data_IF_722886449933
#
_entry.id   IF_722886449933
#
_cell.length_a   1.000
_cell.length_b   1.000
_cell.length_c   1.000
_cell.angle_alpha   90.00
_cell.angle_beta   90.00
_cell.angle_gamma   90.00
#
_symmetry.space_group_name_H-M   'P 1'
#
loop_
_entity.id
_entity.type
_entity.pdbx_description
1 polymer ?
#
# COMPACT_ATOMS: atom_id res chain seq x y z
N UNK A 1 -24.12 13.80 12.35
CA UNK A 1 -25.66 12.97 11.33
C UNK A 1 -25.73 12.66 9.88
N UNK A 2 -25.98 11.62 9.41
CA UNK A 2 -26.23 11.56 7.78
C UNK A 2 -27.17 12.03 7.24
N UNK A 3 -26.38 12.83 6.12
CA UNK A 3 -27.26 14.02 5.51
C UNK A 3 -28.12 13.30 4.21
N UNK A 4 -28.93 13.40 3.77
CA UNK A 4 -29.76 12.01 3.06
C UNK A 4 -29.68 13.42 1.40
N UNK A 5 -29.18 13.19 0.42
CA UNK A 5 -28.14 12.45 0.16
C UNK A 5 -26.71 12.85 0.75
N UNK A 6 -26.31 11.37 1.27
CA UNK A 6 -25.09 11.22 1.67
C UNK A 6 -23.80 11.76 0.67
N UNK A 7 -22.31 11.89 0.71
CA UNK A 7 -21.72 12.45 -0.21
C UNK A 7 -21.62 11.45 -1.13
N UNK A 8 -20.54 11.42 -2.38
CA UNK A 8 -20.25 9.91 -3.20
C UNK A 8 -18.82 10.11 -3.45
N UNK A 9 -18.42 8.89 -3.20
CA UNK A 9 -16.89 9.05 -3.13
C UNK A 9 -16.67 7.75 -4.84
N UNK A 10 -15.58 8.94 -5.18
CA UNK A 10 -15.03 8.16 -6.86
C UNK A 10 -13.97 7.03 -5.77
N UNK A 11 -13.82 5.90 -6.69
CA UNK A 11 -12.52 4.98 -6.30
C UNK A 11 -11.94 4.44 -7.36
N UNK A 12 -10.44 5.04 -7.85
CA UNK A 12 -9.65 4.41 -8.22
C UNK A 12 -9.06 2.85 -8.19
N UNK A 13 -9.64 2.09 -9.13
CA UNK A 13 -9.43 0.92 -8.70
C UNK A 13 -11.19 0.27 -8.02
N UNK A 14 -11.45 -0.58 -9.15
CA UNK A 14 -12.51 -1.78 -9.05
C UNK A 14 -12.70 -3.00 -8.80
N UNK A 15 -11.77 -3.70 -8.03
CA UNK A 15 -11.06 -4.76 -7.86
C UNK A 15 -12.04 -5.29 -6.24
N UNK A 16 -11.56 -6.40 -5.98
CA UNK A 16 -12.15 -7.17 -4.87
C UNK A 16 -12.25 -5.74 -3.64
N UNK A 17 -11.27 -5.26 -3.41
CA UNK A 17 -11.19 -4.12 -2.49
C UNK A 17 -12.13 -2.85 -2.70
N UNK A 18 -11.98 -2.52 -3.62
CA UNK A 18 -13.60 -1.22 -4.16
C UNK A 18 -14.64 -2.41 -3.71
N UNK A 19 -15.07 -3.53 -4.16
CA UNK A 19 -16.29 -3.44 -4.14
C UNK A 19 -16.30 -4.18 -2.57
N UNK A 20 -15.50 -4.36 -1.79
CA UNK A 20 -16.02 -4.21 -0.08
C UNK A 20 -16.02 -2.86 0.57
N UNK A 21 -15.44 -1.87 -0.31
CA UNK A 21 -15.64 -0.78 -0.01
C UNK A 21 -16.89 -0.02 0.09
N UNK A 22 -17.35 -0.37 -1.73
CA UNK A 22 -18.83 0.18 -2.15
C UNK A 22 -20.09 -0.30 -1.69
N UNK A 23 -19.59 -1.87 -0.47
CA UNK A 23 -20.51 -2.50 0.28
C UNK A 23 -20.43 -1.78 1.70
N UNK A 24 -19.60 -1.43 1.67
CA UNK A 24 -19.32 -0.91 3.25
C UNK A 24 -19.99 0.58 3.36
N UNK A 25 -19.88 1.13 2.40
CA UNK A 25 -20.09 2.32 1.80
C UNK A 25 -21.72 3.13 2.25
N UNK A 26 -22.02 1.78 1.50
CA UNK A 26 -23.90 2.10 1.28
C UNK A 26 -24.50 1.82 2.53
N UNK A 27 -24.57 1.51 3.72
CA UNK A 27 -25.16 1.49 5.04
C UNK A 27 -24.72 2.51 5.76
N UNK A 28 -24.21 3.80 5.12
CA UNK A 28 -23.60 4.59 5.71
C UNK A 28 -24.03 6.36 5.03
N UNK A 29 -25.29 5.60 3.45
CA UNK A 29 -25.65 6.44 3.17
C UNK A 29 -24.51 7.13 2.00
N UNK A 30 -23.57 6.49 1.88
CA UNK A 30 -22.36 7.18 0.85
C UNK A 30 -22.11 6.28 -0.43
N UNK A 31 -22.57 6.91 -1.38
CA UNK A 31 -22.47 6.46 -2.97
C UNK A 31 -21.13 6.27 -3.34
N UNK A 32 -21.12 4.83 -3.91
CA UNK A 32 -19.29 4.73 -4.70
C UNK A 32 -19.70 4.71 -6.37
N UNK A 33 -18.61 5.53 -6.68
CA UNK A 33 -18.15 5.28 -8.25
C UNK A 33 -17.08 4.80 -8.72
N UNK A 34 -16.89 3.97 -9.13
CA UNK A 34 -15.54 3.25 -9.61
C UNK A 34 -15.24 3.37 -10.71
N UNK A 35 -13.61 3.50 -11.06
CA UNK A 35 -12.92 3.52 -12.17
C UNK A 35 -12.38 1.88 -12.56
N UNK A 36 -12.10 1.74 -13.51
CA UNK A 36 -11.16 0.10 -13.68
C UNK A 36 -11.16 0.14 -15.07
N UNK A 37 -9.98 -0.55 -15.63
CA UNK A 37 -9.71 -0.66 -16.98
C UNK A 37 -10.30 -1.56 -17.11
N UNK A 38 -11.04 -2.80 -16.29
CA UNK A 38 -11.80 -4.12 -16.54
C UNK A 38 -12.85 -3.23 -16.68
N UNK A 39 -13.76 -3.49 -18.13
CA UNK A 39 -14.83 -3.63 -17.86
C UNK A 39 -15.68 -4.94 -17.05
N UNK A 40 -17.08 -4.25 -16.19
CA UNK A 40 -17.94 -5.43 -15.22
C UNK A 40 -16.53 -5.85 -14.41
N UNK A 41 -16.03 -4.86 -13.95
CA UNK A 41 -15.09 -5.27 -12.73
C UNK A 41 -15.87 -5.56 -11.71
N UNK A 42 -14.71 -6.19 -10.51
CA UNK A 42 -16.11 -6.64 -9.25
C UNK A 42 -16.89 -5.65 -8.17
N UNK A 43 -16.47 -4.62 -8.37
CA UNK A 43 -16.92 -3.48 -7.54
C UNK A 43 -18.64 -3.17 -7.96
N UNK A 44 -18.55 -3.25 -9.72
CA UNK A 44 -19.46 -2.69 -10.72
C UNK A 44 -21.18 -2.99 -10.17
N UNK A 45 -21.51 -4.47 -9.74
CA UNK A 45 -22.42 -4.65 -9.52
C UNK A 45 -22.71 -4.03 -8.35
N UNK A 46 -22.22 -3.27 -7.24
CA UNK A 46 -22.78 -2.93 -6.28
C UNK A 46 -22.23 -1.75 -6.16
N UNK A 47 -21.24 -0.96 -6.89
CA UNK A 47 -20.94 0.19 -6.93
C UNK A 47 -22.06 1.36 -7.95
N UNK A 48 -22.74 2.64 -7.35
CA UNK A 48 -23.79 3.32 -8.46
C UNK A 48 -23.19 3.53 -9.91
N UNK A 49 -22.05 3.22 -10.39
CA UNK A 49 -21.42 3.38 -11.61
C UNK A 49 -20.69 2.72 -11.71
N UNK A 50 -19.70 2.57 -12.84
CA UNK A 50 -18.31 2.12 -13.29
C UNK A 50 -17.79 2.74 -14.51
N UNK A 51 -16.94 3.50 -14.63
CA UNK A 51 -15.95 4.24 -15.46
C UNK A 51 -14.87 3.21 -15.93
N UNK A 52 -15.00 2.78 -17.58
CA UNK A 52 -13.63 2.18 -17.86
C UNK A 52 -13.00 3.20 -18.91
N UNK A 53 -11.71 2.90 -17.63
CA UNK A 53 -10.44 3.50 -18.16
C UNK A 53 -9.10 3.53 -17.18
N UNK A 54 -7.82 3.52 -18.22
CA UNK A 54 -6.61 3.15 -17.79
C UNK A 54 -6.06 3.79 -16.16
N UNK A 55 -5.23 3.14 -15.03
CA UNK A 55 -4.65 3.88 -13.94
C UNK A 55 -3.84 4.96 -13.85
N UNK A 56 -3.60 5.54 -15.73
CA UNK A 56 -2.89 6.32 -15.41
C UNK A 56 -3.59 7.52 -16.64
N UNK A 57 -5.20 6.96 -16.94
CA UNK A 57 -6.01 7.66 -17.70
C UNK A 57 -6.95 8.90 -17.39
N UNK A 58 -5.83 10.35 -17.66
CA UNK A 58 -6.48 11.49 -17.09
C UNK A 58 -7.96 12.11 -17.24
N UNK A 59 -8.25 11.41 -18.90
CA UNK A 59 -9.47 11.96 -18.96
C UNK A 59 -10.65 10.98 -18.07
N UNK A 60 -10.59 9.75 -17.71
CA UNK A 60 -11.21 8.91 -16.93
C UNK A 60 -11.23 9.50 -15.67
N UNK A 61 -10.39 9.85 -15.07
CA UNK A 61 -10.01 10.34 -13.55
C UNK A 61 -10.53 11.89 -13.30
N UNK A 62 -10.55 12.63 -15.30
CA UNK A 62 -11.31 13.77 -14.51
C UNK A 62 -12.48 13.57 -14.61
N UNK A 63 -13.98 13.09 -15.40
CA UNK A 63 -14.35 12.38 -15.51
C UNK A 63 -15.18 11.66 -13.80
N UNK A 64 -14.64 11.11 -13.52
CA UNK A 64 -14.82 10.45 -12.24
C UNK A 64 -14.68 11.48 -11.19
N UNK A 65 -13.83 12.45 -10.90
CA UNK A 65 -13.71 13.93 -10.25
C UNK A 65 -14.78 14.76 -10.45
N UNK A 66 -15.18 15.03 -11.60
CA UNK A 66 -16.34 15.63 -11.40
C UNK A 66 -17.46 15.43 -11.37
N UNK A 67 -18.05 13.90 -10.56
CA UNK A 67 -19.12 13.00 -10.54
C UNK A 67 -19.18 12.85 -9.36
N UNK A 68 -18.03 13.12 -8.10
CA UNK A 68 -18.16 13.08 -6.83
C UNK A 68 -17.51 14.17 -6.00
N UNK A 69 -17.76 13.48 -4.63
CA UNK A 69 -17.44 14.76 -3.48
C UNK A 69 -15.92 14.59 -3.27
N UNK A 70 -15.23 13.32 -3.21
CA UNK A 70 -14.09 12.87 -2.92
C UNK A 70 -13.12 11.99 -3.71
N UNK A 71 -12.35 11.83 -3.83
CA UNK A 71 -11.15 10.74 -4.73
C UNK A 71 -10.29 9.75 -3.58
N UNK A 72 -10.85 8.18 -3.73
CA UNK A 72 -9.48 7.55 -3.25
C UNK A 72 -9.04 6.62 -4.73
N UNK A 73 -8.15 5.93 -4.16
CA UNK A 73 -7.75 4.72 -4.90
C UNK A 73 -7.60 3.52 -3.72
N UNK A 74 -8.14 2.77 -4.19
CA UNK A 74 -7.73 1.29 -3.94
C UNK A 74 -6.38 0.38 -4.38
N UNK A 75 -5.61 0.69 -5.40
CA UNK A 75 -4.74 0.47 -5.80
C UNK A 75 -3.05 0.90 -6.20
N UNK A 76 -2.39 0.46 -5.85
CA UNK A 76 -1.07 1.54 -5.81
C UNK A 76 -0.16 1.83 -7.55
N UNK A 77 -0.61 0.85 -8.33
CA UNK A 77 -0.49 1.03 -9.68
C UNK A 77 -1.54 2.71 -10.46
N UNK A 78 -2.02 2.92 -9.76
CA UNK A 78 -2.10 4.63 -9.99
C UNK A 78 -1.06 5.99 -10.19
N UNK A 79 -1.40 6.43 -11.24
CA UNK A 79 -0.03 7.55 -11.41
C UNK A 79 -0.80 8.35 -10.46
N UNK A 80 0.16 9.23 -9.24
CA UNK A 80 -0.17 10.04 -8.60
C UNK A 80 0.28 11.07 -9.11
N UNK A 81 0.59 11.92 -9.95
CA UNK A 81 1.08 12.68 -10.36
C UNK A 81 -0.09 13.46 -11.37
N UNK A 82 -1.16 12.34 -11.84
CA UNK A 82 -2.37 12.50 -12.79
C UNK A 82 -3.17 12.95 -11.59
N UNK A 83 -3.29 12.01 -10.63
CA UNK A 83 -4.12 12.18 -9.64
C UNK A 83 -4.29 13.74 -9.33
N UNK A 84 -2.87 13.92 -8.64
CA UNK A 84 -2.57 16.05 -8.19
C UNK A 84 -3.32 16.59 -8.98
N UNK A 85 -2.39 16.45 -10.51
CA UNK A 85 -3.32 17.21 -11.41
C UNK A 85 -4.70 17.64 -11.46
N UNK A 86 -5.72 16.63 -11.38
CA UNK A 86 -6.84 16.34 -11.60
C UNK A 86 -7.81 17.21 -10.37
N UNK A 87 -6.88 16.44 -8.99
CA UNK A 87 -7.76 17.32 -8.41
C UNK A 87 -7.10 18.56 -7.45
N UNK A 88 -6.45 19.16 -8.40
CA UNK A 88 -6.34 20.83 -8.29
C UNK A 88 -7.01 21.56 -10.02
N UNK A 89 -7.13 20.67 -10.65
CA UNK A 89 -8.04 21.21 -11.90
C UNK A 89 -9.53 21.39 -11.67
N UNK A 90 -10.03 20.08 -10.78
CA UNK A 90 -11.19 20.14 -10.24
C UNK A 90 -11.92 20.76 -8.94
N UNK A 91 -11.14 20.73 -7.85
CA UNK A 91 -11.15 20.97 -6.97
C UNK A 91 -11.74 20.06 -5.89
N UNK A 92 -11.53 18.57 -6.56
CA UNK A 92 -12.00 17.75 -5.93
C UNK A 92 -11.19 17.01 -4.89
N UNK A 93 -11.09 16.75 -4.10
CA UNK A 93 -10.05 15.94 -2.54
C UNK A 93 -9.85 14.82 -2.87
N UNK A 94 -8.84 14.55 -3.02
CA UNK A 94 -8.54 13.26 -2.98
C UNK A 94 -7.65 12.68 -2.14
N UNK A 95 -7.97 11.62 -0.55
CA UNK A 95 -7.73 10.89 0.55
C UNK A 95 -7.34 9.49 0.37
N UNK A 96 -6.11 8.75 0.17
CA UNK A 96 -4.72 10.21 0.95
C UNK A 96 -4.73 10.60 0.08
N UNK A 97 -3.90 11.91 0.29
CA UNK A 97 -3.15 12.92 -0.28
C UNK A 97 -2.27 12.15 -1.71
N UNK A 98 -2.23 12.37 -2.62
CA UNK A 98 -1.16 11.82 -3.79
C UNK A 98 -0.04 11.67 -3.46
N UNK A 99 0.67 12.37 -2.85
CA UNK A 99 2.12 12.74 -2.60
C UNK A 99 2.54 11.24 -1.19
N UNK A 100 0.99 10.92 -0.70
CA UNK A 100 1.38 9.49 -0.10
C UNK A 100 1.34 8.85 -0.85
N UNK A 101 0.42 8.49 -1.54
CA UNK A 101 1.13 7.30 -2.89
C UNK A 101 2.19 7.03 -3.44
N UNK A 102 2.75 8.72 -4.05
CA UNK A 102 4.14 8.82 -4.35
C UNK A 102 5.35 8.15 -3.49
N UNK A 103 5.02 8.25 -2.25
CA UNK A 103 5.78 8.14 -1.15
C UNK A 103 6.02 6.38 -1.30
N UNK A 104 4.91 6.01 -0.64
CA UNK A 104 4.56 4.47 -0.58
C UNK A 104 4.95 3.55 -1.94
N UNK A 105 5.12 4.05 -3.29
CA UNK A 105 4.84 3.61 -4.29
C UNK A 105 6.67 2.54 -4.44
N UNK A 106 7.54 3.37 -3.80
CA UNK A 106 8.59 3.24 -3.83
C UNK A 106 9.67 2.80 -2.53
N UNK A 107 9.34 1.92 -1.92
CA UNK A 107 10.05 1.00 -0.84
C UNK A 107 11.48 1.86 -0.13
N UNK A 108 11.99 2.27 -0.95
CA UNK A 108 13.48 3.09 -0.70
C UNK A 108 13.51 4.02 0.13
N UNK A 109 12.30 4.97 -0.88
CA UNK A 109 11.65 6.24 -0.28
C UNK A 109 11.07 6.25 0.86
N UNK A 110 9.86 5.01 0.84
CA UNK A 110 9.36 5.08 2.17
C UNK A 110 10.55 4.65 3.23
N UNK A 111 10.67 3.87 3.24
CA UNK A 111 12.26 3.09 4.66
C UNK A 111 12.94 4.81 4.63
N UNK A 112 13.40 5.24 3.86
CA UNK A 112 13.91 6.59 4.16
C UNK A 112 13.27 7.62 5.15
N UNK A 113 12.52 8.01 4.76
CA UNK A 113 10.82 8.93 5.17
C UNK A 113 10.65 8.25 6.89
N UNK A 114 10.68 6.86 6.86
CA UNK A 114 10.38 6.22 7.75
C UNK A 114 11.62 6.64 9.46
N UNK A 115 13.21 6.29 8.85
CA UNK A 115 14.20 6.17 9.22
C UNK A 115 14.57 7.50 9.96
N UNK A 116 14.14 8.66 9.10
CA UNK A 116 13.79 9.99 9.14
C UNK A 116 12.98 10.84 10.40
N UNK A 117 11.81 9.97 10.35
CA UNK A 117 10.33 10.26 11.57
C UNK A 117 11.14 9.35 12.54
N UNK A 118 12.40 8.68 12.86
CA UNK A 118 12.64 7.76 14.10
C UNK A 118 11.74 6.61 14.61
N UNK A 119 11.23 6.45 12.81
CA UNK A 119 10.46 5.12 13.21
C UNK A 119 11.11 3.71 12.86
N UNK A 120 10.84 2.70 13.40
CA UNK A 120 11.81 1.87 13.77
C UNK A 120 11.85 1.01 12.17
N UNK A 121 12.90 1.24 11.56
CA UNK A 121 13.13 -0.08 10.45
C UNK A 121 14.13 -1.36 10.44
N UNK A 122 14.36 -2.10 9.19
CA UNK A 122 15.65 -3.04 9.53
C UNK A 122 16.65 -1.89 8.60
N UNK A 123 18.16 -2.36 8.94
CA UNK A 123 18.97 -1.37 8.27
C UNK A 123 19.05 -1.79 6.83
N UNK A 124 18.98 -0.62 5.79
CA UNK A 124 18.86 -0.85 4.51
C UNK A 124 19.57 -0.02 3.45
N UNK A 125 20.14 -0.88 2.59
CA UNK A 125 21.24 0.08 1.46
C UNK A 125 20.26 0.08 0.00
N UNK A 126 20.47 1.45 -0.84
CA UNK A 126 19.80 1.32 -2.21
C UNK A 126 21.06 0.04 -2.70
N UNK A 127 20.49 -0.46 -3.91
CA UNK A 127 21.51 -1.10 -4.83
C UNK A 127 21.24 -1.02 -6.48
N UNK A 128 22.27 -0.52 -6.60
CA UNK A 128 22.74 -0.39 -8.17
C UNK A 128 23.09 -1.88 -9.15
N UNK A 129 24.32 -2.14 -7.78
CA UNK A 129 25.01 -3.63 -8.53
C UNK A 129 25.45 -4.30 -7.06
N UNK A 130 25.86 -5.45 -7.84
CA UNK A 130 26.51 -6.46 -6.90
C UNK A 130 27.32 -5.88 -5.54
N UNK A 131 28.12 -4.77 -6.52
CA UNK A 131 28.95 -4.68 -5.21
C UNK A 131 27.99 -3.81 -3.77
N UNK A 132 27.22 -3.69 -3.87
CA UNK A 132 25.92 -2.50 -3.13
C UNK A 132 25.41 -3.76 -2.09
N UNK A 133 25.24 -4.95 -2.84
CA UNK A 133 24.72 -6.27 -1.85
C UNK A 133 26.05 -6.82 -1.24
N UNK A 134 27.08 -6.61 -1.69
CA UNK A 134 28.50 -7.47 -0.32
C UNK A 134 28.69 -6.43 0.51
N UNK A 135 28.62 -5.02 0.03
CA UNK A 135 28.59 -4.12 1.47
C UNK A 135 28.00 -3.88 1.86
N UNK A 136 26.13 -4.31 1.67
CA UNK A 136 25.49 -4.36 3.32
C UNK A 136 25.63 -5.56 3.56
N UNK A 137 25.95 -7.04 3.35
CA UNK A 137 26.55 -7.92 3.68
C UNK A 137 27.60 -7.76 5.19
N UNK A 138 28.68 -6.76 4.79
CA UNK A 138 29.65 -6.95 5.21
C UNK A 138 29.16 -5.64 6.45
N UNK A 139 28.26 -5.10 6.35
CA UNK A 139 27.99 -4.20 7.38
C UNK A 139 26.53 -4.67 8.13
N UNK A 140 25.88 -5.55 7.59
CA UNK A 140 24.80 -6.38 7.88
C UNK A 140 24.94 -7.73 8.64
N UNK A 141 25.99 -8.40 7.64
CA UNK A 141 26.08 -10.10 7.63
C UNK A 141 24.81 -10.57 6.83
N UNK A 142 25.14 -11.64 6.83
CA UNK A 142 23.99 -12.71 6.11
C UNK A 142 22.54 -13.25 7.08
N UNK A 143 21.59 -13.74 6.96
CA UNK A 143 20.86 -13.85 5.41
C UNK A 143 20.54 -12.05 5.60
N UNK A 144 20.24 -11.47 4.04
CA UNK A 144 19.71 -10.48 3.59
C UNK A 144 18.27 -10.37 2.86
N UNK A 145 17.39 -9.41 2.73
CA UNK A 145 16.52 -9.73 1.93
C UNK A 145 16.65 -7.81 0.72
N UNK A 146 16.95 -9.20 -0.77
CA UNK A 146 16.78 -8.12 -1.24
C UNK A 146 15.04 -7.66 -2.20
N UNK A 147 15.09 -6.48 -2.24
CA UNK A 147 13.55 -6.30 -2.85
C UNK A 147 13.70 -5.43 -3.42
N UNK A 148 12.84 -5.49 -4.58
CA UNK A 148 12.31 -4.53 -6.09
C UNK A 148 11.66 -3.40 -5.45
N UNK A 149 12.51 -1.99 -5.50
CA UNK A 149 11.72 -0.49 -4.60
C UNK A 149 9.99 -0.49 -5.46
N UNK A 150 10.06 -0.38 -6.78
CA UNK A 150 8.44 -0.68 -7.01
C UNK A 150 7.69 -1.80 -7.98
N UNK A 151 6.66 -1.84 -7.95
CA UNK A 151 6.18 -3.19 -8.70
C UNK A 151 5.99 -4.74 -8.18
N UNK A 152 6.49 -4.97 -6.68
CA UNK A 152 6.40 -6.16 -5.94
C UNK A 152 4.87 -6.20 -5.53
N UNK A 153 4.37 -7.21 -5.46
CA UNK A 153 3.17 -7.48 -4.63
C UNK A 153 3.23 -9.31 -4.73
N UNK A 154 2.63 -9.78 -3.64
CA UNK A 154 2.17 -11.43 -3.22
C UNK A 154 3.40 -11.86 -3.10
N UNK A 155 4.36 -11.04 -2.46
CA UNK A 155 5.87 -12.01 -2.53
C UNK A 155 6.92 -11.98 -3.41
N UNK A 156 6.42 -11.50 -4.84
CA UNK A 156 7.32 -11.11 -6.32
C UNK A 156 7.63 -9.70 -5.87
N UNK A 157 9.14 -9.93 -6.25
CA UNK A 157 9.90 -8.49 -5.78
C UNK A 157 11.16 -8.81 -4.90
N UNK A 158 10.66 -9.83 -4.30
CA UNK A 158 11.37 -10.19 -3.12
C UNK A 158 12.53 -11.52 -3.28
N UNK A 159 14.03 -11.44 -2.42
CA UNK A 159 14.54 -12.55 -2.80
C UNK A 159 15.35 -12.31 -1.69
N UNK A 160 15.62 -13.44 -1.08
CA UNK A 160 16.53 -14.08 0.58
C UNK A 160 17.56 -14.35 0.08
N UNK A 161 18.91 -13.83 0.46
CA UNK A 161 20.04 -13.80 0.39
C UNK A 161 20.88 -14.37 1.83
N UNK A 162 21.31 -15.92 1.64
CA UNK A 162 21.61 -16.64 2.83
C UNK A 162 23.42 -16.18 3.13
N UNK A 163 24.10 -16.50 1.86
CA UNK A 163 25.26 -16.41 1.51
C UNK A 163 25.59 -15.61 0.25
N UNK A 164 27.03 -15.86 0.27
CA UNK A 164 27.36 -14.69 -1.38
C UNK A 164 26.88 -15.70 -2.58
N UNK A 165 26.93 -17.01 -2.40
CA UNK A 165 26.45 -17.42 -3.84
C UNK A 165 25.04 -17.26 -4.50
N UNK A 166 24.45 -16.53 -3.58
CA UNK A 166 23.14 -16.22 -4.00
C UNK A 166 22.77 -14.86 -4.91
N UNK A 167 24.41 -14.26 -4.62
CA UNK A 167 23.65 -12.55 -4.85
C UNK A 167 23.17 -12.56 -6.16
N UNK A 168 24.34 -13.36 -6.80
CA UNK A 168 23.80 -13.13 -8.66
C UNK A 168 22.57 -13.59 -9.09
N UNK A 169 22.16 -14.77 -8.28
CA UNK A 169 20.71 -15.50 -8.87
C UNK A 169 19.41 -14.86 -7.96
N UNK A 170 19.52 -13.70 -6.50
CA UNK A 170 18.59 -13.08 -6.38
C UNK A 170 18.88 -11.42 -6.79
N UNK A 171 19.55 -10.89 -7.51
CA UNK A 171 19.58 -9.63 -8.84
C UNK A 171 19.16 -9.90 -9.88
N UNK A 172 19.08 -11.33 -10.55
CA UNK A 172 18.41 -11.90 -11.68
C UNK A 172 17.03 -11.63 -11.58
N UNK A 173 16.36 -12.20 -10.11
CA UNK A 173 15.44 -12.45 -9.81
C UNK A 173 14.55 -10.88 -9.97
N UNK A 174 15.12 -9.72 -9.44
CA UNK A 174 14.46 -8.61 -9.36
C UNK A 174 14.75 -7.89 -10.95
N UNK A 175 13.86 -7.13 -11.52
CA UNK A 175 13.52 -6.60 -12.40
C UNK A 175 13.90 -5.41 -11.86
N UNK A 176 14.79 -4.26 -12.40
CA UNK A 176 15.02 -3.40 -12.02
C UNK A 176 15.54 -2.45 -10.94
N UNK A 177 15.14 -1.04 -10.03
CA UNK A 177 15.58 -0.53 -9.12
C UNK A 177 15.18 -1.40 -8.09
N UNK A 178 16.66 -1.78 -7.18
CA UNK A 178 16.29 -2.43 -5.84
C UNK A 178 16.85 -2.18 -4.74
N UNK A 179 16.59 -2.48 -3.65
CA UNK A 179 17.11 -2.00 -2.20
C UNK A 179 17.35 -3.58 -1.31
N UNK A 180 18.33 -3.72 -0.91
CA UNK A 180 18.45 -4.45 0.29
C UNK A 180 18.37 -4.16 1.41
N UNK A 181 17.50 -5.24 2.93
CA UNK A 181 17.61 -5.14 4.36
C UNK A 181 18.39 -5.83 4.66
N UNK A 182 18.94 -5.40 6.29
CA UNK A 182 19.15 -6.95 6.96
C UNK A 182 17.80 -7.63 7.25
N UNK A 183 18.02 -8.88 7.12
CA UNK A 183 16.41 -10.40 7.37
C UNK A 183 16.42 -9.81 8.90
N UNK A 184 15.21 -9.97 9.29
CA UNK A 184 14.47 -9.41 10.59
C UNK A 184 14.08 -11.11 10.92
N UNK A 185 14.47 -11.84 11.87
CA UNK A 185 13.94 -13.02 12.12
C UNK A 185 13.03 -12.53 13.30
N UNK A 186 11.99 -13.29 13.12
CA UNK A 186 10.55 -12.67 13.37
C UNK A 186 9.93 -13.85 13.96
N UNK A 187 9.47 -13.85 15.69
CA UNK A 187 8.47 -15.05 15.92
C UNK A 187 7.07 -15.17 15.30
N UNK A 188 6.68 -13.68 15.47
CA UNK A 188 5.54 -13.14 15.10
C UNK A 188 5.08 -11.53 14.02
N UNK A 189 4.60 -11.78 13.43
CA UNK A 189 3.99 -10.37 12.32
C UNK A 189 2.55 -10.19 13.13
N UNK A 190 2.79 -8.49 13.63
CA UNK A 190 1.26 -7.95 13.77
C UNK A 190 0.97 -7.06 12.93
N UNK A 191 -0.03 -6.48 12.47
CA UNK A 191 -0.77 -5.29 12.29
C UNK A 191 -1.24 -4.57 12.65
N UNK A 192 -1.88 -2.98 12.61
CA UNK A 192 -2.86 -2.43 12.89
C UNK A 192 -3.42 -1.55 11.51
N UNK A 193 -4.78 -1.65 11.49
CA UNK A 193 -5.44 -0.68 10.52
C UNK A 193 -4.97 0.49 11.73
N UNK A 194 -4.79 2.06 10.53
CA UNK A 194 -5.10 3.04 11.78
C UNK A 194 -6.14 3.99 10.67
N UNK A 195 -7.03 4.96 11.18
CA UNK A 195 -7.67 5.89 10.60
C UNK A 195 -6.85 7.50 11.07
N UNK A 196 -6.77 8.32 10.09
CA UNK A 196 -6.67 9.40 10.62
C UNK A 196 -7.38 10.74 10.20
N UNK A 197 -8.03 11.41 10.66
CA UNK A 197 -9.08 12.37 10.34
C UNK A 197 -8.44 13.76 10.37
N UNK A 198 -8.89 14.81 10.76
CA UNK A 198 -7.92 15.74 10.32
C UNK A 198 -7.12 16.40 11.74
N UNK A 199 -7.65 16.07 13.16
CA UNK A 199 -7.42 16.53 14.46
C UNK A 199 -7.03 14.98 15.27
N UNK A 200 -7.49 14.08 14.87
CA UNK A 200 -7.35 13.21 15.37
C UNK A 200 -6.73 11.68 14.73
N UNK A 201 -6.43 10.58 15.14
CA UNK A 201 -5.68 9.34 14.60
C UNK A 201 -6.57 8.33 15.27
N UNK A 202 -7.51 7.24 14.95
CA UNK A 202 -7.89 6.21 15.89
C UNK A 202 -7.28 4.63 15.15
N UNK A 203 -7.29 3.51 16.05
CA UNK A 203 -6.67 2.38 15.35
C UNK A 203 -7.65 1.11 15.54
N UNK A 204 -7.92 0.02 14.65
CA UNK A 204 -8.40 -0.74 15.15
C UNK A 204 -7.24 -1.53 15.96
N UNK A 205 -8.22 -2.91 16.77
CA UNK A 205 -7.59 -3.72 17.38
C UNK A 205 -5.97 -3.94 16.62
N UNK A 206 -4.72 -4.19 17.38
CA UNK A 206 -3.94 -5.00 16.79
C UNK A 206 -4.24 -6.61 16.00
N UNK A 207 -3.73 -6.74 15.39
CA UNK A 207 -3.74 -7.87 14.44
C UNK A 207 -2.68 -8.80 14.22
N UNK A 208 -2.98 -10.50 14.86
CA UNK A 208 -1.89 -11.51 14.40
C UNK A 208 -1.70 -11.60 12.90
N UNK A 209 -0.87 -11.56 12.11
CA UNK A 209 -1.28 -12.33 10.61
C UNK A 209 0.05 -13.63 10.59
N UNK A 210 -0.28 -14.18 9.78
CA UNK A 210 -0.01 -15.46 9.74
C UNK A 210 0.42 -15.59 7.96
N UNK A 211 1.47 -15.63 7.85
CA UNK A 211 1.94 -16.16 6.52
C UNK A 211 2.56 -17.28 6.08
N UNK A 212 2.07 -18.29 5.11
CA UNK A 212 2.90 -19.48 4.49
C UNK A 212 3.34 -19.01 3.30
N UNK A 213 4.43 -19.57 3.11
CA UNK A 213 4.81 -19.19 1.94
C UNK A 213 4.95 -17.86 1.16
N UNK A 214 4.72 -16.74 1.95
CA UNK A 214 4.53 -15.48 1.62
C UNK A 214 2.69 -14.83 1.80
N UNK A 215 2.21 -15.77 1.29
CA UNK A 215 0.56 -15.68 1.33
C UNK A 215 -0.14 -15.14 2.69
N UNK A 216 -0.70 -14.26 2.99
CA UNK A 216 -1.77 -14.15 4.42
C UNK A 216 -2.83 -15.50 4.00
N UNK A 217 -2.63 -16.45 5.39
CA UNK A 217 -3.54 -17.49 5.61
C UNK A 217 -4.31 -17.15 6.64
N UNK A 218 -3.96 -16.56 7.60
CA UNK A 218 -4.55 -16.36 8.62
C UNK A 218 -4.86 -14.94 9.62
N UNK A 219 -5.40 -14.62 9.99
CA UNK A 219 -5.56 -13.29 10.77
C UNK A 219 -6.66 -13.69 11.99
N UNK A 220 -5.84 -13.01 13.00
CA UNK A 220 -5.99 -13.06 14.32
C UNK A 220 -6.16 -12.12 15.17
N UNK A 221 -7.66 -11.21 15.60
CA UNK A 221 -7.96 -10.37 16.00
C UNK A 221 -8.86 -10.45 17.50
N UNK A 222 -8.54 -10.02 18.46
CA UNK A 222 -7.35 -9.04 18.97
C UNK A 222 -6.12 -10.20 18.87
N UNK A 223 -4.69 -9.91 18.69
CA UNK A 223 -3.58 -10.57 18.21
C UNK A 223 -3.28 -11.36 19.46
N UNK A 224 -2.80 -12.33 19.63
CA UNK A 224 -2.35 -13.25 20.35
C UNK A 224 -1.01 -12.41 20.95
N UNK A 225 -0.58 -11.84 22.34
CA UNK A 225 0.11 -11.23 22.05
C UNK A 225 0.66 -10.44 23.72
N UNK A 226 1.20 -10.18 24.20
CA UNK A 226 0.67 -9.71 25.95
C UNK A 226 1.07 -8.25 25.53
N UNK A 227 0.74 -7.40 27.20
CA UNK A 227 0.08 -6.16 26.74
C UNK A 227 0.91 -4.94 26.09
N UNK A 228 2.11 -5.09 26.73
CA UNK A 228 3.73 -4.52 26.63
C UNK A 228 3.60 -4.35 24.66
N UNK A 229 3.39 -5.58 24.15
CA UNK A 229 3.77 -5.65 22.87
C UNK A 229 2.78 -5.04 21.90
N UNK A 230 1.73 -5.48 22.76
CA UNK A 230 0.20 -4.32 22.27
C UNK A 230 0.19 -3.05 22.22
N UNK A 231 0.87 -2.62 23.22
CA UNK A 231 1.13 -1.10 23.09
C UNK A 231 2.04 -0.42 22.47
N UNK A 232 3.11 -1.15 22.28
CA UNK A 232 4.01 -0.69 21.71
C UNK A 232 3.83 -0.62 19.73
N UNK A 233 2.66 -2.01 19.61
CA UNK A 233 2.36 -1.45 18.42
C UNK A 233 1.45 -0.64 18.04
N UNK A 234 1.03 0.24 19.02
CA UNK A 234 0.35 1.19 18.55
C UNK A 234 0.63 2.61 19.08
N UNK A 235 2.00 2.84 19.46
CA UNK A 235 2.80 4.13 19.53
C UNK A 235 3.29 3.93 17.53
#
# INVERSE_FOLDING_TARGET
>A
MITAPGPTLGVVGAGQLGRMLAEAAAPLGVDVVVSDPTEDAPAAPVARDQLVGGFEDPETFRELAERVDYLTFEIELVDPDVLREISEETDTPVHPHPDTLALIEDKLVQKQRMAEAGIPVPAFFEVNGIQDVLDAAEEFGYPLMLKARKGGYDGRGNAAIYDRHDVESALEVIDGPAMVEAYVEYERELAIMGVKGEDEIDTFPVTETIHEEEILRETVSPARSDDETLERARE
#
